data_IF_230163947867
#
_entry.id   IF_230163947867
#
_cell.length_a   1.000
_cell.length_b   1.000
_cell.length_c   1.000
_cell.angle_alpha   90.00
_cell.angle_beta   90.00
_cell.angle_gamma   90.00
#
_symmetry.space_group_name_H-M   'P 1'
#
loop_
_entity.id
_entity.type
_entity.pdbx_description
1 polymer ?
#
# COMPACT_ATOMS: atom_id res chain seq x y z
N UNK A 1 -17.70 22.72 -6.37
CA UNK A 1 -18.07 21.60 -7.43
C UNK A 1 -17.04 20.21 -6.84
N UNK A 2 -15.36 20.67 -7.18
CA UNK A 2 -14.28 20.14 -6.71
C UNK A 2 -13.99 19.22 -5.38
N UNK A 3 -14.65 20.39 -4.27
CA UNK A 3 -14.85 19.46 -2.94
C UNK A 3 -15.94 18.70 -2.68
N UNK A 4 -16.81 18.35 -3.67
CA UNK A 4 -17.79 17.82 -3.03
C UNK A 4 -17.38 15.94 -3.71
N UNK A 5 -16.93 15.83 -4.55
CA UNK A 5 -15.58 14.95 -4.66
C UNK A 5 -14.83 14.44 -3.55
N UNK A 6 -14.26 15.50 -3.01
CA UNK A 6 -13.19 14.69 -2.12
C UNK A 6 -13.80 14.34 -0.85
N UNK A 7 -14.65 15.21 -0.30
CA UNK A 7 -15.69 14.74 0.89
C UNK A 7 -16.56 13.42 0.40
N UNK A 8 -17.53 13.30 -0.38
CA UNK A 8 -18.30 12.35 -0.82
C UNK A 8 -17.12 10.77 -1.14
N UNK A 9 -15.47 10.76 -1.31
CA UNK A 9 -14.98 9.85 -1.40
C UNK A 9 -14.49 9.50 0.16
N UNK A 10 -14.03 10.84 0.89
CA UNK A 10 -13.46 10.20 2.36
C UNK A 10 -14.68 9.86 3.27
N UNK A 11 -16.09 10.50 2.93
CA UNK A 11 -17.31 9.53 3.72
C UNK A 11 -17.56 8.34 3.32
N UNK A 12 -17.52 8.00 1.72
CA UNK A 12 -17.31 6.36 1.53
C UNK A 12 -16.07 5.70 2.17
N UNK A 13 -15.71 6.09 2.03
CA UNK A 13 -14.16 5.11 2.83
C UNK A 13 -13.85 5.18 4.96
N UNK A 14 -14.62 6.39 5.22
CA UNK A 14 -14.96 6.23 6.59
C UNK A 14 -16.61 5.20 6.72
N UNK A 15 -17.45 5.37 6.16
CA UNK A 15 -18.27 4.02 5.61
C UNK A 15 -17.97 2.55 5.75
N UNK A 16 -16.19 2.47 5.14
CA UNK A 16 -16.49 1.35 4.60
C UNK A 16 -15.83 -0.06 5.62
N UNK A 17 -16.36 -1.08 5.91
CA UNK A 17 -15.79 -2.03 6.79
C UNK A 17 -15.00 -2.16 6.99
N UNK A 18 -14.12 -2.13 8.11
CA UNK A 18 -12.53 -2.80 7.94
C UNK A 18 -12.26 -3.55 7.17
N UNK A 19 -12.73 -4.91 6.77
CA UNK A 19 -12.43 -5.68 6.26
C UNK A 19 -12.53 -4.90 4.62
N UNK A 20 -12.75 -4.07 4.13
CA UNK A 20 -13.04 -3.63 2.64
C UNK A 20 -11.55 -3.32 2.74
N UNK A 21 -11.19 -1.97 3.39
CA UNK A 21 -10.06 -1.37 3.35
C UNK A 21 -8.76 -2.51 3.55
N UNK A 22 -9.36 -3.30 4.52
CA UNK A 22 -8.35 -4.80 4.29
C UNK A 22 -7.76 -5.23 2.90
N UNK A 23 -9.24 -5.35 2.48
CA UNK A 23 -9.26 -5.85 0.66
C UNK A 23 -8.44 -5.44 -0.38
N UNK A 24 -9.19 -4.01 -0.07
CA UNK A 24 -8.34 -2.99 -0.72
C UNK A 24 -6.85 -2.62 -0.51
N UNK A 25 -6.29 -2.49 0.72
CA UNK A 25 -4.92 -3.11 1.12
C UNK A 25 -4.59 -4.23 0.30
N UNK A 26 -4.51 -5.51 0.09
CA UNK A 26 -4.45 -6.59 -0.48
C UNK A 26 -4.74 -6.28 -2.09
N UNK A 27 -5.25 -5.84 -2.83
CA UNK A 27 -5.36 -5.82 -4.03
C UNK A 27 -4.54 -4.44 -4.70
N UNK A 28 -4.27 -3.58 -3.92
CA UNK A 28 -3.76 -2.66 -4.69
C UNK A 28 -2.38 -2.92 -3.89
N UNK A 29 -1.80 -3.84 -3.02
CA UNK A 29 -0.32 -4.53 -2.49
C UNK A 29 -0.28 -5.52 -4.02
N UNK A 30 -1.24 -6.72 -4.62
CA UNK A 30 -0.95 -7.23 -5.35
C UNK A 30 -0.74 -6.32 -6.55
N UNK A 31 -1.77 -5.32 -6.88
CA UNK A 31 -1.17 -4.58 -8.10
C UNK A 31 0.25 -4.10 -8.33
N UNK A 32 0.25 -3.27 -7.25
CA UNK A 32 2.18 -2.92 -7.60
C UNK A 32 3.02 -3.78 -7.51
N UNK A 33 2.47 -5.11 -7.00
CA UNK A 33 3.70 -6.19 -6.83
C UNK A 33 3.86 -6.80 -8.76
N UNK A 34 2.36 -6.50 -9.36
CA UNK A 34 2.57 -7.30 -10.88
C UNK A 34 2.94 -5.59 -11.77
N UNK A 35 2.56 -4.99 -11.69
CA UNK A 35 2.88 -3.83 -12.30
C UNK A 35 4.26 -3.47 -12.48
N UNK A 36 5.09 -3.29 -13.62
CA UNK A 36 6.14 -2.24 -13.36
C UNK A 36 6.22 -0.26 -12.86
N UNK A 37 7.06 -0.50 -11.94
CA UNK A 37 6.86 0.60 -11.15
C UNK A 37 8.29 0.66 -10.49
N UNK A 38 8.61 2.06 -10.15
CA UNK A 38 9.44 2.94 -9.19
C UNK A 38 9.45 1.85 -8.23
N UNK A 39 8.83 1.90 -7.70
CA UNK A 39 8.71 1.84 -6.23
C UNK A 39 9.47 -0.20 -6.04
N UNK A 40 8.88 -0.97 -7.09
CA UNK A 40 9.05 -2.16 -7.28
C UNK A 40 10.62 -2.39 -7.70
N UNK A 41 10.83 -1.47 -8.68
CA UNK A 41 12.82 -1.19 -9.24
C UNK A 41 13.56 -1.04 -7.98
N UNK A 42 12.88 -0.14 -6.87
CA UNK A 42 14.18 0.33 -6.20
C UNK A 42 13.77 -1.04 -5.15
N UNK A 43 12.33 -1.10 -4.39
CA UNK A 43 12.24 -2.37 -3.47
C UNK A 43 13.24 -3.24 -4.02
N UNK A 44 13.42 -4.14 -5.21
CA UNK A 44 14.53 -5.52 -5.87
C UNK A 44 15.85 -4.85 -5.50
N UNK A 45 16.26 -3.68 -5.99
CA UNK A 45 17.26 -3.41 -5.41
C UNK A 45 17.70 -3.04 -4.26
N UNK A 46 17.35 -2.87 -3.30
CA UNK A 46 17.28 -2.72 -1.93
C UNK A 46 17.59 -4.26 -1.28
N UNK A 47 16.69 -4.88 -1.56
CA UNK A 47 17.04 -6.47 -1.37
C UNK A 47 17.84 -6.86 -2.26
N UNK A 48 18.02 -6.74 -3.50
CA UNK A 48 19.38 -7.48 -3.55
C UNK A 48 21.02 -6.85 -2.95
N UNK A 49 20.88 -5.83 -2.45
CA UNK A 49 22.22 -5.26 -1.62
C UNK A 49 21.73 -5.59 -0.08
N UNK A 50 20.99 -6.10 0.43
CA UNK A 50 21.00 -6.07 1.57
C UNK A 50 20.97 -7.71 1.90
N UNK A 51 20.50 -8.34 1.18
CA UNK A 51 20.37 -9.72 0.90
C UNK A 51 21.53 -10.68 -0.43
N UNK A 52 22.51 -10.37 -0.19
CA UNK A 52 23.36 -10.32 -1.47
C UNK A 52 23.54 -12.20 -1.77
N UNK A 53 23.22 -12.92 -0.65
CA UNK A 53 23.68 -14.14 -0.73
C UNK A 53 22.23 -14.82 -0.75
N UNK A 54 21.28 -14.31 -0.56
CA UNK A 54 19.64 -15.12 -1.00
C UNK A 54 19.49 -15.67 -2.02
N UNK A 55 18.93 -16.72 -2.48
CA UNK A 55 18.28 -16.78 -3.87
C UNK A 55 17.48 -16.13 -4.54
N UNK A 56 17.54 -15.86 -5.70
CA UNK A 56 17.11 -15.14 -6.78
C UNK A 56 15.51 -15.04 -6.61
N UNK A 57 14.72 -16.53 -6.28
CA UNK A 57 13.38 -16.48 -6.04
C UNK A 57 12.90 -16.27 -4.89
N UNK A 58 13.65 -16.72 -3.78
CA UNK A 58 13.52 -15.92 -2.20
C UNK A 58 13.34 -14.31 -2.49
N UNK A 59 14.32 -13.75 -2.67
CA UNK A 59 14.21 -12.07 -2.94
C UNK A 59 13.41 -11.43 -4.18
N UNK A 60 12.44 -12.28 -5.00
CA UNK A 60 11.80 -11.78 -5.64
C UNK A 60 10.28 -11.82 -4.69
N UNK A 61 10.09 -13.13 -4.14
CA UNK A 61 9.00 -13.40 -2.82
C UNK A 61 9.27 -11.87 -1.86
N UNK A 62 9.87 -11.78 -1.75
CA UNK A 62 10.02 -11.01 -0.29
C UNK A 62 10.64 -9.31 -1.08
N UNK A 63 10.81 -9.31 -2.36
CA UNK A 63 10.12 -8.16 -3.10
C UNK A 63 8.58 -7.77 -2.93
N UNK A 64 7.99 -9.16 -3.53
CA UNK A 64 6.56 -8.88 -3.32
C UNK A 64 5.62 -8.44 -2.37
N UNK A 65 6.54 -9.33 -0.89
CA UNK A 65 5.84 -9.62 0.23
C UNK A 65 6.16 -8.01 1.05
N UNK A 66 7.50 -7.52 0.14
CA UNK A 66 7.37 -5.62 0.69
C UNK A 66 6.47 -4.92 0.16
N UNK A 67 5.97 -5.01 -1.12
CA UNK A 67 5.51 -4.28 -1.47
C UNK A 67 3.43 -4.39 -1.04
N UNK A 68 3.72 -5.19 -0.78
CA UNK A 68 1.93 -5.53 -0.44
C UNK A 68 2.03 -4.83 1.27
N UNK A 69 2.91 -5.33 1.92
CA UNK A 69 3.01 -4.54 3.17
C UNK A 69 3.02 -2.98 2.93
N UNK A 70 3.94 -2.42 1.98
CA UNK A 70 3.99 -1.16 1.48
C UNK A 70 3.05 -0.28 1.19
N UNK A 71 1.97 -1.42 0.63
CA UNK A 71 0.23 -0.99 0.03
C UNK A 71 -0.61 -0.69 0.91
N UNK A 72 -0.74 -1.36 2.16
CA UNK A 72 -1.35 -2.19 2.92
C UNK A 72 -1.45 -0.83 4.35
N UNK A 73 -0.04 -0.95 4.72
CA UNK A 73 0.50 0.70 5.83
C UNK A 73 0.18 1.97 4.52
N UNK A 74 0.44 2.11 3.47
CA UNK A 74 -0.26 3.83 2.32
C UNK A 74 -1.75 3.61 2.81
N UNK A 75 -2.39 2.51 2.47
CA UNK A 75 -4.32 2.48 2.98
C UNK A 75 -4.37 2.66 4.31
N UNK A 76 -4.03 2.16 5.29
CA UNK A 76 -4.32 2.13 6.79
C UNK A 76 -3.84 3.66 6.84
N UNK A 77 -2.36 4.50 6.56
CA UNK A 77 -2.29 5.90 6.69
C UNK A 77 -3.43 6.76 6.27
N UNK A 78 -3.66 6.20 5.28
CA UNK A 78 -4.52 7.75 4.63
C UNK A 78 -6.01 7.50 5.73
N UNK A 79 -6.62 6.52 6.39
CA UNK A 79 -7.42 7.07 7.75
C UNK A 79 -6.37 7.00 9.07
N UNK A 80 -5.56 7.38 9.25
CA UNK A 80 -4.89 7.78 9.93
C UNK A 80 -4.73 9.49 10.15
N UNK A 81 -4.18 9.37 9.15
CA UNK A 81 -3.93 11.34 8.42
C UNK A 81 -5.35 11.78 8.36
N UNK A 82 -6.43 11.24 8.03
CA UNK A 82 -7.64 11.66 8.25
C UNK A 82 -8.48 11.73 10.12
N UNK A 83 -8.41 11.04 10.81
CA UNK A 83 -8.35 10.60 11.97
C UNK A 83 -7.87 11.75 12.80
N UNK A 84 -6.21 12.39 12.36
CA UNK A 84 -5.89 13.67 12.93
C UNK A 84 -6.71 14.71 12.67
N UNK A 85 -6.81 15.15 11.51
CA UNK A 85 -7.63 16.13 11.09
C UNK A 85 -9.34 15.79 12.13
N UNK A 86 -9.84 14.72 12.32
CA UNK A 86 -11.08 15.08 13.26
C UNK A 86 -10.92 14.41 14.90
N UNK A 87 -9.71 15.07 15.06
CA UNK A 87 -9.07 15.12 16.47
C UNK A 87 -9.44 16.27 17.19
N UNK A 88 -10.54 16.56 18.16
CA UNK A 88 -11.10 17.42 19.13
C UNK A 88 -9.86 16.70 20.16
#
# INVERSE_FOLDING_TARGET
MRSLLATLFFRLISLLPLRLNYALGGFIGWWMAVIPNNLRHITRINIALCYPDMPSSERAALVRASLKSTARTAIEAGPMWLWSVNGH
#
